data_IF_707690732109
#
_entry.id   IF_707690732109
#
_cell.length_a   1.000
_cell.length_b   1.000
_cell.length_c   1.000
_cell.angle_alpha   90.00
_cell.angle_beta   90.00
_cell.angle_gamma   90.00
#
_symmetry.space_group_name_H-M   'P 1'
#
loop_
_entity.id
_entity.type
_entity.pdbx_description
1 polymer ?
#
# COMPACT_ATOMS: atom_id res chain seq x y z
N UNK A 1 10.06 -25.40 12.45
CA UNK A 1 9.68 -23.88 11.58
C UNK A 1 8.02 -23.84 11.90
N UNK A 2 7.13 -23.60 12.82
CA UNK A 2 6.09 -23.58 12.59
C UNK A 2 5.38 -23.10 11.22
N UNK A 3 4.45 -23.85 10.17
CA UNK A 3 4.02 -23.88 9.19
C UNK A 3 2.61 -22.59 9.66
N UNK A 4 3.02 -21.36 9.70
CA UNK A 4 1.52 -20.28 9.29
C UNK A 4 1.13 -20.66 8.35
N UNK A 5 -0.14 -21.13 7.50
CA UNK A 5 -0.76 -21.21 6.97
C UNK A 5 -0.93 -19.42 6.31
N UNK A 6 -0.10 -18.38 6.32
CA UNK A 6 -0.88 -17.05 5.72
C UNK A 6 -1.86 -17.30 4.38
N UNK A 7 -3.32 -16.63 4.50
CA UNK A 7 -4.26 -17.05 3.61
C UNK A 7 -3.49 -15.69 2.81
N UNK A 8 -3.24 -15.97 1.30
CA UNK A 8 -3.02 -14.94 0.44
C UNK A 8 -4.68 -14.48 0.08
N UNK A 9 -4.36 -12.66 0.45
CA UNK A 9 -5.55 -12.52 -0.21
C UNK A 9 -5.90 -11.57 -1.49
N UNK A 10 -5.82 -11.97 -2.83
CA UNK A 10 -6.16 -11.12 -3.63
C UNK A 10 -7.01 -9.61 -3.55
N UNK A 11 -6.35 -8.96 -3.86
CA UNK A 11 -6.88 -7.22 -4.03
C UNK A 11 -8.01 -6.91 -4.55
N UNK A 12 -8.81 -6.16 -4.04
CA UNK A 12 -10.04 -5.72 -4.98
C UNK A 12 -10.00 -4.18 -5.10
N UNK A 13 -10.05 -3.59 -6.13
CA UNK A 13 -10.29 -2.60 -6.08
C UNK A 13 -11.94 -2.03 -5.40
N UNK A 14 -12.24 -0.93 -4.38
CA UNK A 14 -13.07 -0.93 -3.99
C UNK A 14 -13.46 0.38 -4.64
N UNK A 15 -14.83 0.23 -5.23
CA UNK A 15 -15.48 0.89 -6.18
C UNK A 15 -15.49 2.24 -5.70
N UNK A 16 -14.91 3.35 -6.07
CA UNK A 16 -14.61 4.40 -5.44
C UNK A 16 -15.02 4.90 -4.33
N UNK A 17 -14.19 4.11 -3.14
CA UNK A 17 -14.58 4.73 -1.84
C UNK A 17 -13.92 5.85 -1.77
N UNK A 18 -15.18 6.67 -1.53
CA UNK A 18 -14.56 8.13 -1.44
C UNK A 18 -14.33 8.44 -0.19
N UNK A 19 -12.99 8.33 0.36
CA UNK A 19 -12.88 8.47 2.00
C UNK A 19 -12.90 10.37 1.72
N UNK A 20 -13.40 11.20 1.28
CA UNK A 20 -13.58 12.25 1.27
C UNK A 20 -14.72 13.03 2.12
N UNK A 21 -15.23 11.76 2.66
CA UNK A 21 -16.36 12.22 3.11
C UNK A 21 -16.18 11.62 4.63
N UNK A 22 -15.61 12.25 5.95
CA UNK A 22 -15.44 11.68 7.05
C UNK A 22 -16.92 11.15 7.84
N UNK A 23 -16.86 9.62 7.81
CA UNK A 23 -17.34 8.44 8.42
C UNK A 23 -16.06 8.45 10.19
N UNK A 24 -17.52 8.70 10.89
CA UNK A 24 -16.79 8.56 12.20
C UNK A 24 -15.63 8.14 12.31
N UNK A 25 -14.66 8.02 12.49
CA UNK A 25 -13.53 7.49 13.15
C UNK A 25 -12.42 7.15 11.91
N UNK A 26 -12.39 7.49 10.36
CA UNK A 26 -11.69 6.87 9.56
C UNK A 26 -10.79 8.00 9.48
N UNK A 27 -9.46 7.36 9.54
CA UNK A 27 -8.46 8.04 9.75
C UNK A 27 -7.45 7.96 8.45
N UNK A 28 -7.17 9.03 7.70
CA UNK A 28 -6.77 9.49 6.82
C UNK A 28 -5.48 9.88 7.04
N UNK A 29 -4.49 9.66 6.06
CA UNK A 29 -2.91 9.70 6.51
C UNK A 29 -2.23 10.21 4.96
N UNK A 30 -1.51 11.45 4.84
CA UNK A 30 -0.82 11.76 3.96
C UNK A 30 0.74 11.41 4.22
N UNK A 31 1.56 10.66 2.73
CA UNK A 31 2.97 10.15 3.11
C UNK A 31 3.81 11.09 3.53
N UNK A 32 3.39 11.76 3.48
CA UNK A 32 5.06 13.30 4.27
C UNK A 32 4.81 13.25 5.57
N UNK A 33 4.02 12.79 6.51
CA UNK A 33 4.31 12.59 8.13
C UNK A 33 4.49 11.39 8.41
N UNK A 34 4.53 10.14 7.41
CA UNK A 34 4.90 8.54 7.33
C UNK A 34 5.97 8.16 7.20
N UNK A 35 6.78 7.52 7.99
CA UNK A 35 8.04 7.19 7.68
C UNK A 35 8.47 5.84 6.83
N UNK A 36 9.12 5.41 6.15
CA UNK A 36 8.96 4.12 5.67
C UNK A 36 9.98 4.15 4.38
N UNK A 37 10.20 3.23 3.70
CA UNK A 37 11.06 2.80 2.23
C UNK A 37 10.47 3.24 0.98
N UNK A 38 11.23 3.87 0.01
CA UNK A 38 10.89 4.60 -0.97
C UNK A 38 10.93 5.97 -1.04
N UNK A 39 10.76 6.49 -2.13
CA UNK A 39 11.36 8.07 -2.69
C UNK A 39 10.33 8.83 -2.59
N UNK A 40 10.44 9.63 -1.97
CA UNK A 40 9.25 10.85 -2.07
C UNK A 40 9.41 11.96 -3.33
N UNK A 41 8.43 12.05 -4.44
CA UNK A 41 8.11 12.64 -5.26
C UNK A 41 7.26 13.95 -5.49
N UNK A 42 7.38 14.92 -6.07
CA UNK A 42 6.20 15.21 -6.44
C UNK A 42 5.13 15.01 -7.89
N UNK A 43 4.28 14.95 -7.21
CA UNK A 43 2.92 14.16 -8.28
C UNK A 43 1.95 15.15 -7.92
N UNK A 44 1.57 15.36 -9.23
CA UNK A 44 0.47 16.53 -9.53
C UNK A 44 -1.07 16.02 -9.03
N UNK A 45 -0.94 14.34 -9.56
CA UNK A 45 -2.03 13.33 -9.21
C UNK A 45 -2.37 13.14 -8.51
N UNK A 46 -1.52 12.91 -6.98
CA UNK A 46 -1.92 12.48 -6.29
C UNK A 46 -2.56 14.20 -5.24
N UNK A 47 -3.71 13.47 -4.32
CA UNK A 47 -4.51 14.41 -3.94
C UNK A 47 -3.54 15.87 -2.69
N UNK A 48 -2.36 15.59 -2.36
CA UNK A 48 -1.84 16.49 -1.54
C UNK A 48 -0.67 16.81 -2.41
N UNK A 49 -0.35 16.51 -3.78
CA UNK A 49 0.31 16.93 -4.74
C UNK A 49 1.95 16.01 -4.35
N UNK A 50 2.16 14.99 -3.29
CA UNK A 50 3.12 14.35 -3.62
C UNK A 50 2.88 12.07 -2.85
N UNK A 51 3.90 11.68 -3.38
CA UNK A 51 3.62 10.27 -3.17
C UNK A 51 5.08 9.65 -2.77
N UNK A 52 5.23 8.23 -2.33
CA UNK A 52 5.71 7.24 -2.48
C UNK A 52 6.32 6.65 -3.72
N UNK A 53 7.43 6.65 -4.75
CA UNK A 53 7.65 6.17 -5.43
C UNK A 53 8.34 5.07 -5.33
N UNK A 54 7.75 3.84 -5.91
CA UNK A 54 8.92 2.67 -5.90
C UNK A 54 10.02 2.89 -6.66
N UNK A 55 10.81 3.95 -7.54
CA UNK A 55 11.74 4.39 -8.08
C UNK A 55 12.93 3.77 -7.97
N UNK A 56 13.21 2.41 -7.62
CA UNK A 56 14.45 2.15 -7.43
C UNK A 56 15.35 2.53 -8.94
N UNK A 57 16.98 2.76 -7.98
CA UNK A 57 18.02 3.31 -8.79
C UNK A 57 18.54 2.15 -9.61
N UNK A 58 17.77 1.45 -10.75
CA UNK A 58 17.83 0.77 -11.55
C UNK A 58 17.39 1.18 -12.75
N UNK A 59 18.42 0.04 -13.70
CA UNK A 59 18.30 0.69 -15.12
C UNK A 59 16.85 0.26 -15.81
N UNK A 60 16.46 0.90 -16.84
CA UNK A 60 15.46 0.81 -17.36
C UNK A 60 14.75 -0.92 -17.78
N UNK A 61 15.73 -1.28 -18.23
CA UNK A 61 15.96 -2.99 -18.24
C UNK A 61 15.16 -3.84 -17.18
N UNK A 62 16.61 -3.25 -15.70
CA UNK A 62 16.02 -3.61 -14.85
C UNK A 62 14.38 -3.35 -14.03
N UNK A 63 14.04 -1.91 -14.35
CA UNK A 63 13.07 -1.87 -13.87
C UNK A 63 11.60 -2.75 -14.81
N UNK A 64 11.76 -2.51 -16.22
CA UNK A 64 10.86 -4.02 -16.76
C UNK A 64 10.51 -5.04 -16.50
N UNK A 65 11.79 -5.52 -15.82
CA UNK A 65 11.89 -7.03 -15.20
C UNK A 65 11.18 -7.22 -13.61
N UNK A 66 11.08 -6.10 -12.92
CA UNK A 66 10.36 -6.00 -11.86
C UNK A 66 9.33 -5.72 -11.85
N UNK A 67 8.48 -4.67 -12.50
CA UNK A 67 7.55 -4.84 -13.08
C UNK A 67 6.66 -5.46 -13.77
N UNK A 68 7.21 -6.43 -14.21
CA UNK A 68 6.85 -7.90 -15.10
C UNK A 68 5.91 -8.81 -13.44
N UNK A 69 6.17 -8.78 -12.32
CA UNK A 69 6.22 -9.50 -11.39
C UNK A 69 4.57 -9.34 -11.05
N UNK A 70 3.86 -10.38 -10.46
CA UNK A 70 2.92 -10.14 -9.57
C UNK A 70 2.99 -8.63 -8.42
N UNK A 71 2.16 -7.70 -8.26
CA UNK A 71 2.12 -6.78 -7.29
C UNK A 71 1.77 -7.70 -6.01
N UNK A 72 2.56 -7.14 -4.71
CA UNK A 72 2.41 -8.07 -3.47
C UNK A 72 2.98 -7.36 -2.59
N UNK A 73 1.91 -7.41 -1.56
CA UNK A 73 1.96 -6.33 -0.32
C UNK A 73 1.59 -7.53 0.86
N UNK A 74 2.06 -6.80 2.13
CA UNK A 74 1.51 -7.06 3.35
C UNK A 74 1.70 -6.23 4.66
N UNK A 75 0.97 -6.72 5.77
CA UNK A 75 0.87 -6.07 7.12
C UNK A 75 2.07 -6.92 7.62
N UNK A 76 3.56 -6.63 8.53
CA UNK A 76 4.21 -7.30 9.30
C UNK A 76 4.34 -6.31 10.17
N UNK A 77 5.07 -7.40 11.40
CA UNK A 77 4.64 -6.70 12.98
C UNK A 77 6.65 -7.39 13.00
N UNK A 78 7.13 -6.16 13.36
CA UNK A 78 8.76 -5.97 12.93
C UNK A 78 8.78 -7.07 14.87
N UNK A 79 8.40 -6.56 15.98
CA UNK A 79 8.77 -6.98 17.36
C UNK A 79 8.89 -8.55 17.09
N UNK A 80 7.88 -9.36 16.79
CA UNK A 80 7.93 -10.38 16.57
C UNK A 80 8.31 -11.44 15.50
N UNK A 81 8.16 -10.49 14.33
CA UNK A 81 8.82 -10.91 12.98
C UNK A 81 7.85 -11.81 12.28
N UNK A 82 6.56 -10.95 12.22
CA UNK A 82 4.79 -12.08 12.14
C UNK A 82 4.81 -11.44 10.63
N UNK A 83 4.43 -11.84 9.52
CA UNK A 83 3.48 -11.55 8.84
C UNK A 83 1.98 -12.18 9.40
N UNK A 84 1.32 -10.64 9.55
CA UNK A 84 0.05 -10.85 9.84
C UNK A 84 -0.97 -11.08 9.11
N UNK A 85 -0.13 -10.03 7.36
CA UNK A 85 -1.06 -10.31 6.39
C UNK A 85 -0.43 -10.27 5.05
N UNK A 86 -0.57 -11.05 3.91
CA UNK A 86 -0.08 -10.98 2.61
C UNK A 86 -0.88 -11.03 1.79
N UNK A 87 -0.99 -10.64 0.47
CA UNK A 87 -1.79 -10.07 -0.74
C UNK A 87 -0.88 -9.98 -1.68
N UNK A 88 -2.17 -9.95 -3.28
CA UNK A 88 -1.43 -9.55 -4.17
C UNK A 88 -2.74 -9.00 -5.17
N UNK A 89 -2.26 -8.20 -6.29
CA UNK A 89 -3.18 -7.94 -7.45
C UNK A 89 -2.10 -8.46 -8.63
N UNK A 90 -3.25 -9.21 -9.05
CA UNK A 90 -3.07 -9.75 -10.68
C UNK A 90 -3.15 -8.34 -11.41
N UNK A 91 -2.33 -8.48 -12.40
CA UNK A 91 -2.08 -7.54 -13.39
C UNK A 91 -3.09 -6.99 -13.96
N UNK A 92 -3.84 -8.13 -14.26
CA UNK A 92 -5.17 -7.95 -15.02
C UNK A 92 -6.32 -7.39 -14.82
N UNK A 93 -6.57 -7.16 -13.36
CA UNK A 93 -7.43 -6.35 -12.74
C UNK A 93 -6.54 -4.83 -11.87
N UNK A 94 -5.73 -4.77 -12.49
CA UNK A 94 -4.87 -2.92 -12.61
C UNK A 94 -5.43 -2.64 -13.54
N UNK A 95 -6.47 -1.09 -12.82
CA UNK A 95 -7.22 -0.55 -13.62
C UNK A 95 -5.52 0.43 -14.93
N UNK A 96 -6.15 0.87 -15.98
CA UNK A 96 -5.28 0.82 -17.25
C UNK A 96 -5.43 2.47 -18.01
N UNK A 97 -5.36 3.26 -16.63
CA UNK A 97 -6.02 4.85 -16.73
C UNK A 97 -4.66 5.52 -16.47
N UNK A 98 -3.76 4.85 -15.54
CA UNK A 98 -2.80 5.58 -14.08
C UNK A 98 -3.26 6.58 -13.71
N UNK A 99 -4.27 5.78 -13.05
CA UNK A 99 -4.64 6.83 -12.07
C UNK A 99 -4.84 6.41 -10.61
N UNK A 100 -4.58 7.24 -9.52
CA UNK A 100 -5.21 6.57 -7.94
C UNK A 100 -6.30 6.04 -8.04
N UNK A 101 -6.26 4.52 -7.70
CA UNK A 101 -7.40 4.66 -6.89
C UNK A 101 -7.13 3.74 -5.62
N UNK A 102 -8.24 3.41 -4.57
CA UNK A 102 -7.97 2.67 -3.36
C UNK A 102 -8.07 1.08 -3.34
N UNK A 103 -6.76 0.73 -2.52
CA UNK A 103 -6.66 -0.95 -2.56
C UNK A 103 -6.87 -0.92 -1.08
N UNK A 104 -7.52 -2.28 -0.81
CA UNK A 104 -7.64 -2.61 0.67
C UNK A 104 -6.98 -3.68 0.83
N UNK A 105 -5.74 -3.37 2.05
CA UNK A 105 -4.72 -4.17 2.16
C UNK A 105 -4.76 -4.93 3.39
N UNK A 106 -6.01 -5.44 3.74
CA UNK A 106 -5.79 -6.43 5.03
C UNK A 106 -7.06 -5.57 6.31
N UNK A 107 -7.06 -6.56 7.01
CA UNK A 107 -7.58 -6.06 8.71
C UNK A 107 -6.14 -6.42 9.27
N UNK A 108 -6.54 -5.48 10.33
CA UNK A 108 -5.27 -5.91 10.98
C UNK A 108 -5.37 -5.03 12.62
N UNK A 109 -4.96 -5.43 13.87
CA UNK A 109 -4.81 -4.61 14.96
C UNK A 109 -3.85 -3.73 14.98
N UNK A 110 -3.64 -2.46 15.19
CA UNK A 110 -1.99 -2.11 15.05
C UNK A 110 -1.00 -1.93 16.28
N UNK A 111 -0.08 -2.58 15.69
CA UNK A 111 1.11 -2.00 16.96
C UNK A 111 2.05 -1.68 16.97
N UNK A 112 2.96 -1.22 18.27
CA UNK A 112 4.09 0.25 17.69
C UNK A 112 5.09 0.01 16.45
N UNK A 113 5.30 -1.18 16.00
CA UNK A 113 6.24 -1.54 15.42
C UNK A 113 5.38 -1.98 13.95
N UNK A 114 4.50 -1.80 13.81
CA UNK A 114 3.71 -2.07 12.93
C UNK A 114 4.32 -1.70 11.33
N UNK A 115 4.16 -2.62 10.25
CA UNK A 115 4.57 -2.21 8.77
C UNK A 115 4.04 -2.77 7.65
N UNK A 116 3.06 -1.48 7.28
CA UNK A 116 2.71 -2.27 5.91
C UNK A 116 3.91 -2.32 4.70
N UNK A 117 3.93 -3.16 4.20
CA UNK A 117 5.26 -3.43 2.79
C UNK A 117 4.24 -3.20 1.82
N UNK A 118 5.05 -2.97 0.31
CA UNK A 118 4.34 -3.38 -0.70
C UNK A 118 5.85 -3.49 -1.78
N UNK A 119 5.59 -4.51 -2.58
CA UNK A 119 6.29 -4.96 -3.69
C UNK A 119 7.13 -5.97 -3.05
N UNK A 120 7.69 -6.99 -3.52
CA UNK A 120 8.47 -8.16 -3.06
C UNK A 120 9.95 -7.91 -2.91
N UNK A 121 10.28 -6.75 -3.21
CA UNK A 121 11.69 -6.22 -2.52
C UNK A 121 11.67 -5.64 -1.37
N UNK A 122 10.40 -5.27 -0.75
CA UNK A 122 10.15 -4.22 0.56
C UNK A 122 10.26 -2.62 0.32
N UNK A 123 11.01 -2.17 -0.87
CA UNK A 123 11.58 -1.20 -1.37
C UNK A 123 10.73 -0.08 -1.26
N UNK A 124 9.52 -0.47 -1.23
CA UNK A 124 7.91 0.76 -0.61
C UNK A 124 7.77 0.47 0.47
N UNK A 125 7.78 0.91 1.49
CA UNK A 125 6.82 0.92 3.10
C UNK A 125 6.71 1.35 3.45
N UNK A 126 5.79 1.26 5.10
CA UNK A 126 5.04 2.45 5.57
C UNK A 126 4.95 1.94 6.93
N UNK A 127 5.61 2.69 8.21
CA UNK A 127 5.22 2.22 9.51
C UNK A 127 4.06 2.76 9.71
N UNK A 128 3.48 2.14 10.62
CA UNK A 128 1.75 2.23 11.13
C UNK A 128 2.05 2.56 12.46
N UNK A 129 2.80 1.76 13.05
CA UNK A 129 3.37 1.90 14.68
C UNK A 129 2.73 3.24 15.24
N UNK A 130 3.23 4.36 14.74
CA UNK A 130 2.92 5.92 15.51
C UNK A 130 1.46 6.14 15.36
N UNK A 131 0.35 5.27 14.78
CA UNK A 131 -0.88 5.46 14.76
C UNK A 131 -1.50 4.76 16.07
N UNK A 132 -0.83 3.84 16.88
CA UNK A 132 -1.17 2.94 17.87
C UNK A 132 -1.57 3.36 18.44
N UNK A 133 -2.65 3.21 19.22
CA UNK A 133 -3.63 3.77 20.70
C UNK A 133 -3.76 2.80 21.31
N UNK A 134 -2.64 3.02 22.46
CA UNK A 134 -2.89 2.56 23.86
C UNK A 134 -3.69 2.46 24.36
N UNK A 135 -5.01 3.37 24.41
CA UNK A 135 -6.30 3.55 25.41
C UNK A 135 -7.45 2.44 24.20
N UNK A 136 -7.17 2.24 23.30
CA UNK A 136 -7.99 1.28 22.20
C UNK A 136 -7.01 0.04 21.56
N UNK A 137 -6.03 -0.82 22.26
CA UNK A 137 -5.34 -1.69 21.84
C UNK A 137 -5.74 -2.91 21.63
N UNK A 138 -7.23 -3.23 20.90
CA UNK A 138 -7.78 -4.18 20.81
C UNK A 138 -8.47 -4.06 19.40
N UNK A 139 -8.59 -2.16 19.25
CA UNK A 139 -9.44 -2.20 17.77
C UNK A 139 -8.81 -2.50 17.04
N UNK A 140 -9.31 -3.10 15.89
CA UNK A 140 -9.29 -4.10 14.55
C UNK A 140 -9.66 -2.70 13.30
N UNK A 141 -8.20 -2.58 12.63
CA UNK A 141 -8.80 -1.86 11.32
C UNK A 141 -8.49 -2.29 9.99
N UNK A 142 -9.56 -1.86 9.00
CA UNK A 142 -9.40 -1.99 7.65
C UNK A 142 -8.08 -1.30 7.18
N UNK A 143 -6.91 -1.65 6.59
CA UNK A 143 -5.99 -0.97 5.84
C UNK A 143 -6.35 -0.45 4.46
N UNK A 144 -6.65 0.90 4.08
CA UNK A 144 -6.44 0.94 2.56
C UNK A 144 -5.17 1.77 2.07
N UNK A 145 -4.74 1.47 1.36
CA UNK A 145 -3.50 2.57 0.47
C UNK A 145 -4.45 3.32 -1.38
N UNK A 146 -3.95 4.38 -1.56
CA UNK A 146 -4.22 5.29 -2.63
C UNK A 146 -2.75 4.99 -3.36
N UNK A 147 -3.41 3.73 -4.04
CA UNK A 147 -2.25 3.79 -5.04
C UNK A 147 -2.02 3.63 -6.71
N UNK A 148 -1.16 4.68 -7.11
CA UNK A 148 -1.28 4.47 -8.73
C UNK A 148 -0.38 3.39 -9.34
N UNK A 149 -0.28 2.69 -10.21
CA UNK A 149 0.50 1.94 -11.31
C UNK A 149 0.73 2.45 -12.71
N UNK A 150 1.75 2.81 -13.22
CA UNK A 150 2.04 3.02 -14.08
C UNK A 150 3.35 2.89 -15.34
N UNK A 151 3.12 3.28 -16.76
CA UNK A 151 4.31 2.19 -17.21
C UNK A 151 3.41 1.30 -18.16
N UNK A 152 4.68 0.32 -18.88
CA UNK A 152 3.81 -0.83 -19.50
C UNK A 152 3.91 -2.14 -19.06
N UNK A 153 4.77 -1.71 -17.93
CA UNK A 153 4.59 -3.20 -16.92
C UNK A 153 3.32 -3.74 -16.19
N UNK A 154 2.68 -2.57 -16.07
CA UNK A 154 1.14 -2.71 -15.62
C UNK A 154 -0.27 -1.66 -16.24
N UNK A 155 -0.05 -0.70 -17.11
CA UNK A 155 -0.36 -0.17 -18.51
C UNK A 155 -0.65 -0.56 -19.70
N UNK A 156 -1.13 -1.00 -20.25
CA UNK A 156 -1.27 -1.57 -22.00
C UNK A 156 -0.81 0.29 -22.40
N UNK A 157 0.12 0.20 -22.82
CA UNK A 157 0.74 1.28 -24.50
C UNK A 157 0.98 2.47 -23.89
N UNK A 158 1.16 2.26 -21.94
CA UNK A 158 1.85 3.17 -21.65
C UNK A 158 3.28 4.02 -21.74
N UNK A 159 3.21 5.43 -22.32
CA UNK A 159 4.64 5.70 -22.41
C UNK A 159 5.08 6.81 -20.76
N UNK A 160 4.47 6.36 -20.10
CA UNK A 160 5.24 6.86 -18.77
C UNK A 160 6.22 5.50 -18.11
N UNK A 161 7.53 6.10 -17.41
CA UNK A 161 8.47 5.29 -16.79
C UNK A 161 7.22 4.02 -15.92
N UNK A 162 7.95 2.95 -15.97
CA UNK A 162 7.81 1.48 -14.66
C UNK A 162 7.76 2.53 -12.97
N UNK A 163 6.65 2.27 -12.71
CA UNK A 163 6.58 2.68 -11.17
C UNK A 163 5.23 2.38 -10.91
N UNK A 164 5.85 2.12 -9.58
CA UNK A 164 4.27 2.12 -8.24
C UNK A 164 4.28 3.46 -7.56
N UNK A 165 3.62 3.89 -7.07
CA UNK A 165 3.21 5.27 -6.40
C UNK A 165 2.04 5.19 -5.27
N UNK A 166 2.59 5.52 -4.46
CA UNK A 166 1.63 5.60 -2.70
C UNK A 166 1.81 6.88 -2.46
N UNK A 167 0.06 7.46 -2.04
CA UNK A 167 0.22 8.69 -1.73
C UNK A 167 -0.83 8.96 -0.71
N UNK A 168 -1.62 8.24 -0.45
CA UNK A 168 -2.10 8.12 1.15
C UNK A 168 -2.56 6.58 1.76
N UNK A 169 -2.73 6.89 2.97
CA UNK A 169 -3.14 5.42 4.07
C UNK A 169 -4.79 5.62 4.32
N UNK A 170 -5.17 4.60 4.58
CA UNK A 170 -6.78 5.12 5.40
C UNK A 170 -7.15 3.93 6.24
N UNK A 171 -6.93 4.41 7.46
CA UNK A 171 -7.56 3.31 8.58
C UNK A 171 -8.78 3.39 8.78
N UNK A 172 -9.49 2.49 9.12
CA UNK A 172 -11.30 2.69 8.84
C UNK A 172 -11.22 1.24 9.90
N UNK A 173 -11.86 1.84 11.28
CA UNK A 173 -12.46 0.81 12.45
C UNK A 173 -13.19 0.30 11.83
N UNK A 174 -12.79 -1.29 12.32
CA UNK A 174 -13.92 -1.95 12.15
C UNK A 174 -15.02 -2.06 13.76
N UNK A 175 -16.12 -1.41 13.39
CA UNK A 175 -17.16 -1.62 14.43
C UNK A 175 -17.30 -3.12 15.06
N UNK A 176 -17.22 -3.33 16.62
CA UNK A 176 -17.32 -4.37 16.85
C UNK A 176 -19.37 -4.67 17.61
#
# INVERSE_FOLDING_TARGET
MPNFKIAKTQLSTSPAAKFDQAAPGIRLFNIDDIRGGGVRIKDADAPEGTAISHAEKKTEAQRVDLHKRTFTFGIYEKTWKKMLQVGYVLKNRLPQDEKYHWYYMGNTVLYPQLVLWMHQNWGLSVELGKYYDAAVPDQEYKIYGLLKFQGPGYVKDSKQPGDIRLAQIALVPIKK
#
